data_IF_112857242044
#
_entry.id   IF_112857242044
#
_cell.length_a   1.000
_cell.length_b   1.000
_cell.length_c   1.000
_cell.angle_alpha   90.00
_cell.angle_beta   90.00
_cell.angle_gamma   90.00
#
_symmetry.space_group_name_H-M   'P 1'
#
loop_
_entity.id
_entity.type
_entity.pdbx_description
1 polymer ?
#
# COMPACT_ATOMS: atom_id res chain seq x y z
N UNK A 1 6.56 -8.78 12.49
CA UNK A 1 8.30 -8.62 13.36
C UNK A 1 7.49 -9.29 15.13
N UNK A 2 8.39 -9.74 15.97
CA UNK A 2 7.97 -9.58 17.08
C UNK A 2 6.88 -8.50 17.81
N UNK A 3 5.77 -9.26 18.38
CA UNK A 3 4.72 -7.67 19.14
C UNK A 3 4.02 -7.28 18.27
N UNK A 4 3.91 -7.40 17.06
CA UNK A 4 2.99 -7.32 15.84
C UNK A 4 1.90 -7.53 15.88
N UNK A 5 0.90 -6.41 16.17
CA UNK A 5 -0.78 -6.82 16.26
C UNK A 5 -0.89 -7.68 15.18
N UNK A 6 -1.60 -8.91 15.32
CA UNK A 6 -2.19 -9.51 13.98
C UNK A 6 -3.20 -8.37 13.22
N UNK A 7 -3.58 -7.66 13.36
CA UNK A 7 -4.82 -6.79 12.51
C UNK A 7 -3.66 -5.96 11.87
N UNK A 8 -2.48 -5.46 12.61
CA UNK A 8 -1.43 -5.11 11.64
C UNK A 8 -0.69 -5.48 10.40
N UNK A 9 -0.80 -6.98 10.99
CA UNK A 9 -0.11 -7.70 9.65
C UNK A 9 -0.98 -8.11 8.14
N UNK A 10 -2.18 -8.11 8.88
CA UNK A 10 -3.64 -8.15 8.08
C UNK A 10 -3.47 -6.92 7.12
N UNK A 11 -3.49 -5.72 8.02
CA UNK A 11 -3.70 -4.57 6.91
C UNK A 11 -2.10 -4.32 6.07
N UNK A 12 -1.13 -4.44 6.06
CA UNK A 12 -0.01 -4.79 5.91
C UNK A 12 -0.14 -5.52 4.17
N UNK A 13 -0.70 -6.73 4.33
CA UNK A 13 -0.87 -7.66 3.58
C UNK A 13 -2.25 -6.51 2.28
N UNK A 14 -3.07 -5.94 2.92
CA UNK A 14 -4.17 -5.53 2.03
C UNK A 14 -3.54 -4.12 1.69
N UNK A 15 -2.66 -3.61 2.45
CA UNK A 15 -2.28 -1.83 1.99
C UNK A 15 -1.49 -2.70 0.55
N UNK A 16 -0.53 -3.66 0.42
CA UNK A 16 0.03 -4.46 -0.84
C UNK A 16 -0.84 -4.68 -1.78
N UNK A 17 -1.72 -5.45 -1.43
CA UNK A 17 -2.77 -5.42 -2.15
C UNK A 17 -3.74 -4.65 -2.88
N UNK A 18 -3.78 -3.20 -2.42
CA UNK A 18 -4.36 -2.58 -3.03
C UNK A 18 -3.47 -1.79 -3.82
N UNK A 19 -2.17 -1.60 -3.36
CA UNK A 19 -1.27 -0.38 -4.43
C UNK A 19 -0.82 -1.44 -5.58
N UNK A 20 -0.26 -3.01 -5.43
CA UNK A 20 -0.73 -3.69 -7.04
C UNK A 20 -2.22 -3.85 -7.48
N UNK A 21 -3.38 -3.64 -7.18
CA UNK A 21 -4.38 -3.75 -7.91
C UNK A 21 -4.39 -2.23 -8.11
N UNK A 22 -4.61 -1.26 -7.52
CA UNK A 22 -4.83 0.13 -7.76
C UNK A 22 -3.65 0.74 -9.13
N UNK A 23 -2.62 -0.32 -9.71
CA UNK A 23 -1.53 0.95 -10.13
C UNK A 23 -0.68 1.99 -9.32
N UNK A 24 -1.12 2.08 -8.21
CA UNK A 24 -0.54 3.45 -7.45
C UNK A 24 -0.26 2.98 -5.42
N UNK A 25 0.41 4.07 -5.48
CA UNK A 25 0.52 3.77 -3.55
C UNK A 25 -1.03 3.99 -3.31
N UNK A 26 -0.65 3.31 -2.05
CA UNK A 26 -2.50 3.11 -1.01
C UNK A 26 -2.27 4.40 -0.36
N UNK A 27 -1.89 5.22 -0.18
CA UNK A 27 -1.70 6.54 0.65
C UNK A 27 -2.25 7.52 -0.30
N UNK A 28 -1.75 7.55 -1.66
CA UNK A 28 -2.70 8.00 -3.05
C UNK A 28 -3.64 7.88 -3.22
N UNK A 29 -3.92 6.49 -3.09
CA UNK A 29 -5.13 6.23 -3.66
C UNK A 29 -6.24 6.64 -2.83
N UNK A 30 -5.90 6.61 -1.09
CA UNK A 30 -6.51 7.42 -0.03
C UNK A 30 -6.67 8.42 -0.52
N UNK A 31 -5.96 9.53 -1.04
CA UNK A 31 -6.40 10.95 -1.28
C UNK A 31 -7.17 11.27 -2.48
N UNK A 32 -6.82 10.19 -3.63
CA UNK A 32 -7.96 10.61 -4.99
C UNK A 32 -9.25 10.12 -3.99
N UNK A 33 -9.60 9.36 -3.28
CA UNK A 33 -11.24 8.82 -2.78
C UNK A 33 -11.64 10.14 -2.01
N UNK A 34 -10.70 10.74 -1.05
CA UNK A 34 -11.33 11.69 -0.47
C UNK A 34 -11.49 12.99 -1.28
N UNK A 35 -10.90 13.06 -2.11
CA UNK A 35 -11.25 13.89 -3.33
C UNK A 35 -12.54 14.17 -4.21
N UNK A 36 -12.67 12.36 -4.46
CA UNK A 36 -13.97 12.04 -5.15
C UNK A 36 -15.20 12.38 -4.54
N UNK A 37 -15.15 12.31 -3.19
CA UNK A 37 -16.14 11.77 -1.80
C UNK A 37 -16.50 10.46 -2.03
N UNK A 38 -15.73 9.77 -2.26
CA UNK A 38 -16.02 8.05 -2.19
C UNK A 38 -15.25 7.92 -0.93
N UNK A 39 -15.72 6.80 -0.21
CA UNK A 39 -16.11 6.00 1.09
C UNK A 39 -15.47 4.53 0.41
N UNK A 40 -14.61 4.22 1.45
CA UNK A 40 -14.06 2.72 1.53
C UNK A 40 -14.90 1.67 1.18
N UNK A 41 -16.06 1.76 1.99
CA UNK A 41 -17.77 1.02 1.46
C UNK A 41 -18.06 1.30 0.07
N UNK A 42 -17.39 2.25 -0.59
CA UNK A 42 -18.35 2.23 -1.93
C UNK A 42 -17.47 1.35 -2.71
N UNK A 43 -16.54 0.42 -2.48
CA UNK A 43 -15.57 -0.27 -3.06
C UNK A 43 -15.94 -1.82 -3.30
N UNK A 44 -16.09 -2.69 -4.40
CA UNK A 44 -16.43 -3.77 -4.27
C UNK A 44 -15.86 -4.82 -3.72
N UNK A 45 -14.72 -4.41 -3.64
CA UNK A 45 -13.32 -5.57 -3.09
C UNK A 45 -12.72 -5.46 -1.53
N UNK A 46 -13.82 -6.08 -0.52
CA UNK A 46 -13.69 -5.35 0.81
C UNK A 46 -11.97 -5.90 0.79
N UNK A 47 -11.02 -6.46 -0.11
CA UNK A 47 -9.25 -6.28 0.90
C UNK A 47 -9.02 -5.24 0.29
N UNK A 48 -9.32 -4.02 -0.15
CA UNK A 48 -9.08 -2.98 -0.39
C UNK A 48 -8.82 -2.08 0.55
N UNK A 49 -7.65 -1.73 0.97
CA UNK A 49 -7.43 -0.51 2.30
C UNK A 49 -6.95 0.32 1.61
N UNK A 50 -7.71 1.50 1.08
CA UNK A 50 -6.50 2.87 0.84
C UNK A 50 -6.75 4.04 1.98
N UNK A 51 -5.28 3.23 2.08
CA UNK A 51 -4.42 3.57 3.81
C UNK A 51 -2.67 3.49 3.58
N UNK A 52 -2.55 4.60 3.97
CA UNK A 52 -0.96 4.78 3.84
C UNK A 52 -0.52 3.43 3.86
N UNK A 53 0.92 3.45 3.82
CA UNK A 53 1.76 2.19 3.93
C UNK A 53 2.10 0.83 2.89
N UNK A 54 1.55 1.38 1.51
CA UNK A 54 1.32 0.16 0.57
C UNK A 54 2.07 0.92 -0.77
N UNK A 55 3.20 0.03 -1.10
CA UNK A 55 3.93 0.87 -2.22
C UNK A 55 3.78 0.08 -3.26
N UNK A 56 3.37 0.57 -4.55
CA UNK A 56 3.60 -0.34 -5.80
C UNK A 56 4.86 -0.31 -6.25
N UNK A 57 4.73 -1.86 -6.92
CA UNK A 57 6.21 -2.33 -7.83
C UNK A 57 6.25 -2.66 -9.32
N UNK A 58 6.41 -1.66 -9.80
CA UNK A 58 6.41 -1.34 -11.97
C UNK A 58 8.13 -1.71 -12.13
N UNK A 59 7.65 -2.30 -13.09
CA UNK A 59 8.88 -2.83 -13.75
C UNK A 59 9.78 -1.79 -14.37
N UNK A 60 10.87 -1.10 -14.24
CA UNK A 60 11.30 0.23 -14.84
C UNK A 60 11.35 0.55 -16.67
N UNK A 61 11.26 -0.61 -17.04
CA UNK A 61 11.63 -1.25 -18.57
C UNK A 61 10.56 -0.80 -19.31
N UNK A 62 9.48 -1.32 -19.01
CA UNK A 62 7.82 -1.27 -19.43
C UNK A 62 6.82 -0.86 -18.63
N UNK A 63 6.77 -0.29 -17.19
CA UNK A 63 5.95 0.50 -16.03
C UNK A 63 4.70 -0.92 -16.18
N UNK A 64 5.09 -2.34 -16.33
CA UNK A 64 4.34 -3.07 -15.90
C UNK A 64 4.03 -3.34 -14.18
N UNK A 65 2.64 -3.84 -13.71
CA UNK A 65 2.54 -3.53 -12.14
C UNK A 65 3.11 -4.96 -11.79
N UNK A 66 4.01 -5.30 -11.75
CA UNK A 66 4.96 -6.53 -10.48
C UNK A 66 4.46 -6.97 -9.62
N UNK A 67 3.55 -6.13 -8.80
CA UNK A 67 2.93 -6.40 -7.35
C UNK A 67 2.73 -5.33 -6.44
N UNK A 68 2.84 -5.34 -5.45
CA UNK A 68 2.85 -4.06 -4.12
C UNK A 68 3.89 -5.08 -2.93
N UNK A 69 4.38 -3.56 -1.83
CA UNK A 69 5.30 -4.04 -0.49
C UNK A 69 4.08 -3.00 0.14
N UNK A 70 3.69 -3.44 1.28
CA UNK A 70 2.52 -3.50 2.15
C UNK A 70 3.11 -3.13 3.32
N UNK A 71 3.28 -2.23 4.43
CA UNK A 71 4.30 -2.46 5.72
C UNK A 71 2.65 -1.68 6.71
N UNK A 72 2.51 -2.42 8.02
CA UNK A 72 1.50 -1.93 8.82
C UNK A 72 2.33 -2.21 10.75
N UNK A 73 1.57 -0.99 11.38
CA UNK A 73 2.06 -1.11 12.82
C UNK A 73 3.02 0.21 13.26
N UNK A 74 3.37 1.20 12.43
CA UNK A 74 3.57 2.35 13.01
C UNK A 74 2.35 3.82 12.73
N UNK A 75 2.15 4.36 13.86
CA UNK A 75 1.37 5.17 14.54
C UNK A 75 0.33 6.78 13.46
N UNK A 76 1.33 6.49 12.38
CA UNK A 76 0.85 7.65 11.12
C UNK A 76 1.25 7.25 9.74
N UNK A 77 1.31 5.86 9.70
CA UNK A 77 1.32 5.19 8.30
C UNK A 77 2.46 6.12 7.20
N UNK A 78 3.33 6.70 7.14
CA UNK A 78 4.13 7.82 7.12
C UNK A 78 5.74 6.89 7.24
N UNK A 79 5.82 6.35 8.30
CA UNK A 79 6.79 5.07 8.93
C UNK A 79 6.81 3.99 8.20
N UNK A 80 5.40 3.75 7.93
CA UNK A 80 5.45 2.39 7.00
C UNK A 80 5.56 2.30 5.96
N UNK A 81 5.15 3.19 4.86
CA UNK A 81 5.36 3.55 4.14
C UNK A 81 6.99 3.61 3.46
N UNK A 82 7.69 4.37 4.65
CA UNK A 82 9.01 4.89 4.49
C UNK A 82 9.67 3.59 4.42
N UNK A 83 9.43 2.25 5.49
CA UNK A 83 9.83 1.08 5.20
C UNK A 83 9.72 0.77 3.90
N UNK A 84 8.14 0.85 3.23
CA UNK A 84 7.80 -0.28 1.87
C UNK A 84 8.51 0.33 0.84
N UNK A 85 8.93 1.78 1.03
CA UNK A 85 9.78 2.06 0.10
C UNK A 85 11.48 1.93 0.34
N UNK A 86 12.32 1.23 1.64
CA UNK A 86 12.87 1.03 1.83
C UNK A 86 13.04 -0.40 1.20
N UNK A 87 12.15 -1.21 0.92
CA UNK A 87 11.96 -2.47 0.41
C UNK A 87 12.32 -2.42 -1.18
N UNK A 88 11.41 -1.62 -1.60
CA UNK A 88 11.23 -1.08 -3.15
C UNK A 88 12.84 -0.61 -3.66
N UNK A 89 13.83 0.08 -2.87
CA UNK A 89 14.86 0.68 -3.15
C UNK A 89 16.03 -0.86 -3.23
N UNK A 90 15.81 -2.15 -2.15
CA UNK A 90 16.64 -2.89 -2.40
C UNK A 90 16.08 -3.75 -3.13
N UNK A 91 15.26 -3.73 -4.04
CA UNK A 91 14.76 -4.09 -5.35
C UNK A 91 15.70 -4.06 -6.33
N UNK A 92 16.16 -2.80 -6.26
CA UNK A 92 16.63 -2.15 -7.23
C UNK A 92 15.29 -1.26 -8.32
N UNK A 93 14.46 -1.04 -8.31
CA UNK A 93 13.29 -0.75 -9.11
C UNK A 93 12.61 0.53 -8.86
N UNK A 94 13.16 1.62 -7.88
CA UNK A 94 12.22 2.88 -7.83
C UNK A 94 13.38 3.79 -8.74
#
# INVERSE_FOLDING_TARGET
>A
TDMCRPSSAGNAIKKAYTAAMMGRDSGVYAQQLREQDRHTSDLADPRIIPMQGGVVITNPGDGAILGGIGVGGLPSGQGDEDISRAGLRAMRLD
#
